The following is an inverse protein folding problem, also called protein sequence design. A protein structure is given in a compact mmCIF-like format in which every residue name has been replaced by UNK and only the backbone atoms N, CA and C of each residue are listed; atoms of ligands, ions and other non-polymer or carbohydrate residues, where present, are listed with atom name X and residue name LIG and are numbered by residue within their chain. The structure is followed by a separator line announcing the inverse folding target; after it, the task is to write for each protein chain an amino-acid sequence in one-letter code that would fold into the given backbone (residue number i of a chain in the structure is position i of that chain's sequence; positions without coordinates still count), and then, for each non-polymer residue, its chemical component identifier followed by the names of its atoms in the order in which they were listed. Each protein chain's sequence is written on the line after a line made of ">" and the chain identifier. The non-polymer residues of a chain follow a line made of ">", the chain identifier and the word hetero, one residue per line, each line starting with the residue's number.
data_IF_164521201278
#
_entry.id   IF_164521201278
#
_cell.length_a   1.000
_cell.length_b   1.000
_cell.length_c   1.000
_cell.angle_alpha   90.00
_cell.angle_beta   90.00
_cell.angle_gamma   90.00
#
_symmetry.space_group_name_H-M   'P 1'
#
loop_
_entity.id
_entity.type
_entity.pdbx_description
1 polymer ?
#
# COMPACT_ATOMS: atom_id res chain seq x y z
N UNK A 1 -7.81 4.08 0.65
CA UNK A 1 -7.62 2.54 0.63
C UNK A 1 -8.87 1.81 0.41
N UNK A 2 -9.61 1.71 1.44
CA UNK A 2 -10.61 1.08 1.19
C UNK A 2 -11.85 1.75 -0.03
N UNK A 3 -11.09 3.12 -0.23
CA UNK A 3 -11.72 3.97 -1.43
C UNK A 3 -11.60 3.20 -3.08
N UNK A 4 -10.32 2.87 -2.84
CA UNK A 4 -10.09 1.67 -3.90
C UNK A 4 -11.21 0.99 -4.50
N UNK A 5 -11.76 0.73 -3.55
CA UNK A 5 -13.50 -0.95 -4.13
C UNK A 5 -14.44 0.24 -4.88
N UNK A 6 -14.57 1.75 -4.47
CA UNK A 6 -14.91 2.16 -5.28
C UNK A 6 -14.72 3.09 -6.58
N UNK A 7 -13.59 2.89 -7.66
CA UNK A 7 -13.33 2.82 -8.59
C UNK A 7 -12.24 4.20 -8.65
N UNK A 8 -12.11 4.51 -7.60
CA UNK A 8 -10.90 5.41 -7.14
C UNK A 8 -9.84 4.88 -8.21
N UNK A 9 -9.54 6.23 -8.88
CA UNK A 9 -7.75 6.08 -9.28
C UNK A 9 -6.82 6.08 -7.72
N UNK A 10 -5.68 4.97 -8.25
CA UNK A 10 -4.78 5.29 -7.12
C UNK A 10 -4.42 6.85 -6.58
N UNK A 11 -4.24 7.81 -7.44
CA UNK A 11 -4.20 9.23 -6.86
C UNK A 11 -5.19 9.99 -6.50
N UNK A 12 -6.33 9.24 -6.47
CA UNK A 12 -7.75 10.31 -5.83
C UNK A 12 -8.16 9.23 -5.12
N UNK A 13 -7.65 8.13 -4.04
CA UNK A 13 -7.86 7.29 -3.43
C UNK A 13 -6.93 7.75 -2.46
N UNK A 14 -5.13 8.09 -2.99
CA UNK A 14 -4.30 8.82 -2.21
C UNK A 14 -5.19 9.98 -1.41
N UNK A 15 -5.12 11.41 -2.24
CA UNK A 15 -5.36 12.50 -2.21
C UNK A 15 -6.56 12.42 -0.39
N UNK A 16 -7.77 11.44 -1.16
CA UNK A 16 -8.75 11.43 -0.22
C UNK A 16 -8.08 10.91 1.24
N UNK A 17 -7.92 9.97 1.29
CA UNK A 17 -6.78 9.21 2.43
C UNK A 17 -6.17 10.47 3.07
N UNK A 18 -5.25 11.11 2.42
CA UNK A 18 -4.82 12.20 3.08
C UNK A 18 -5.65 13.42 3.55
N UNK A 19 -6.94 13.41 2.88
CA UNK A 19 -7.75 14.66 3.27
C UNK A 19 -8.81 13.99 4.56
N UNK A 20 -8.85 12.90 4.97
CA UNK A 20 -9.76 12.29 5.56
C UNK A 20 -8.27 11.94 7.13
N UNK A 21 -7.07 11.78 7.02
CA UNK A 21 -6.09 11.81 8.25
C UNK A 21 -6.37 13.15 8.48
N UNK A 22 -5.96 14.47 7.61
CA UNK A 22 -5.97 15.84 8.10
C UNK A 22 -6.80 16.41 8.83
N UNK A 23 -8.43 16.06 8.26
CA UNK A 23 -9.47 16.47 8.72
C UNK A 23 -9.75 15.61 10.67
N UNK A 24 -9.71 14.39 10.41
CA UNK A 24 -9.80 14.24 11.37
C UNK A 24 -8.73 14.41 12.97
N UNK A 25 -7.66 14.23 12.22
CA UNK A 25 -6.34 14.30 13.31
C UNK A 25 -6.00 15.81 13.71
N UNK A 26 -6.44 16.59 12.76
CA UNK A 26 -5.59 18.12 13.03
C UNK A 26 -6.86 18.92 14.73
N UNK A 27 -5.96 19.17 15.59
CA UNK A 27 -6.23 19.51 17.13
C UNK A 27 -6.27 18.46 18.13
N UNK A 28 -5.86 17.24 17.51
CA UNK A 28 -5.48 15.81 18.43
C UNK A 28 -3.90 16.11 18.62
N UNK A 29 -3.86 14.88 19.66
CA UNK A 29 -2.46 14.73 19.91
C UNK A 29 -1.65 13.94 18.78
N UNK A 30 -1.85 13.96 18.04
CA UNK A 30 -0.89 13.04 16.76
C UNK A 30 -0.65 14.50 15.90
N UNK A 31 -1.29 15.67 15.90
CA UNK A 31 -0.88 16.45 15.10
C UNK A 31 0.64 17.13 14.84
N UNK A 32 1.16 16.32 16.54
CA UNK A 32 2.63 16.86 16.54
C UNK A 32 3.51 15.92 15.48
N UNK A 33 2.62 15.09 14.83
CA UNK A 33 3.17 13.97 14.01
C UNK A 33 3.20 13.90 12.83
N UNK A 34 2.75 15.14 12.15
CA UNK A 34 2.53 15.69 11.09
C UNK A 34 3.61 15.81 10.32
N UNK A 35 4.78 16.52 11.12
CA UNK A 35 6.29 17.17 10.40
C UNK A 35 7.01 15.57 9.62
N UNK A 36 6.84 14.47 10.89
CA UNK A 36 7.52 13.02 10.24
C UNK A 36 6.63 12.67 9.13
N UNK A 37 5.28 12.34 8.55
CA UNK A 37 4.80 12.54 7.26
C UNK A 37 4.62 13.52 6.72
N UNK A 38 5.22 14.74 6.05
CA UNK A 38 4.72 15.56 5.53
C UNK A 38 5.20 15.41 4.27
N UNK A 39 6.04 14.55 3.48
CA UNK A 39 5.96 14.15 2.22
C UNK A 39 4.58 13.71 1.86
N UNK A 40 4.04 12.86 2.63
CA UNK A 40 2.79 12.24 2.50
C UNK A 40 1.61 13.38 2.47
N UNK A 41 1.55 14.18 3.19
CA UNK A 41 0.12 15.51 3.31
C UNK A 41 0.41 15.99 2.49
N UNK A 42 1.47 16.50 2.04
CA UNK A 42 1.63 17.40 1.41
C UNK A 42 1.71 16.88 -0.28
N UNK A 43 1.31 15.97 -0.35
CA UNK A 43 1.11 15.20 -1.54
C UNK A 43 2.49 15.14 -2.95
N UNK A 44 3.05 15.68 -2.49
CA UNK A 44 4.31 15.79 -3.18
C UNK A 44 5.10 14.16 -3.47
N UNK A 45 5.27 13.75 -2.69
CA UNK A 45 5.69 11.97 -2.49
C UNK A 45 6.11 11.63 -3.72
N UNK A 46 4.95 11.48 -4.75
CA UNK A 46 4.89 10.64 -5.88
C UNK A 46 5.55 11.53 -7.24
N UNK A 47 5.93 12.72 -6.97
CA UNK A 47 7.07 13.43 -7.54
C UNK A 47 8.25 12.96 -7.45
N UNK A 48 8.92 12.51 -6.01
CA UNK A 48 9.85 12.39 -5.42
C UNK A 48 10.62 11.26 -6.50
N UNK A 49 11.71 11.68 -6.48
CA UNK A 49 12.99 10.62 -7.20
C UNK A 49 13.26 9.69 -6.49
N UNK A 50 13.05 8.35 -6.76
CA UNK A 50 13.36 6.64 -6.40
C UNK A 50 15.11 6.64 -5.54
N UNK A 51 15.77 7.61 -5.65
CA UNK A 51 17.06 7.70 -5.10
C UNK A 51 16.70 8.86 -3.34
N UNK A 52 15.60 9.30 -3.97
CA UNK A 52 15.08 10.07 -2.28
C UNK A 52 14.13 8.99 -1.35
N UNK A 53 14.03 7.79 -2.01
CA UNK A 53 12.70 6.85 -1.06
C UNK A 53 13.62 6.21 -0.38
N UNK A 54 13.58 5.98 0.82
CA UNK A 54 14.07 5.59 2.11
C UNK A 54 13.20 4.74 2.25
N UNK A 55 13.90 3.27 2.43
CA UNK A 55 13.43 1.72 2.65
C UNK A 55 14.04 1.15 3.76
N UNK A 56 14.75 1.84 4.72
CA UNK A 56 14.79 1.06 5.82
C UNK A 56 13.76 0.43 7.13
N UNK A 57 13.97 -0.02 7.84
CA UNK A 57 13.10 -0.33 9.00
C UNK A 57 12.12 0.92 10.11
N UNK A 58 11.82 2.44 9.69
CA UNK A 58 11.35 3.36 10.20
C UNK A 58 10.28 3.09 9.34
N UNK A 59 9.15 2.97 10.07
CA UNK A 59 7.60 2.88 9.88
C UNK A 59 7.14 3.93 9.04
N UNK A 60 7.73 4.93 8.86
CA UNK A 60 7.80 6.50 8.20
C UNK A 60 7.88 6.23 6.56
N UNK A 61 9.08 5.60 6.95
CA UNK A 61 9.91 5.33 5.39
C UNK A 61 9.51 4.07 4.84
N UNK A 62 9.12 3.28 5.68
CA UNK A 62 8.16 2.02 4.90
C UNK A 62 6.82 2.41 4.26
N UNK A 63 6.01 3.32 4.88
CA UNK A 63 4.97 3.49 4.34
C UNK A 63 5.08 4.67 3.22
N UNK A 64 6.20 5.59 3.49
CA UNK A 64 6.59 6.64 2.24
C UNK A 64 6.92 5.95 0.71
N UNK A 65 7.54 4.76 0.98
CA UNK A 65 8.09 4.19 0.45
C UNK A 65 7.22 2.99 -0.31
N UNK A 66 6.02 2.22 0.63
CA UNK A 66 5.11 1.55 0.02
C UNK A 66 4.03 2.66 -1.40
N UNK A 67 3.88 3.84 -0.71
CA UNK A 67 3.07 4.67 -1.39
C UNK A 67 3.95 5.16 -2.32
N UNK A 68 4.72 5.01 -2.51
CA UNK A 68 5.85 5.80 -3.69
C UNK A 68 5.41 4.86 -4.71
N UNK A 69 5.73 3.15 -4.12
CA UNK A 69 5.74 2.24 -5.38
C UNK A 69 4.44 2.13 -5.78
N UNK A 70 3.48 2.43 -4.97
CA UNK A 70 2.06 1.66 -5.64
C UNK A 70 1.74 3.18 -6.41
N UNK A 71 1.72 4.25 -6.11
CA UNK A 71 1.62 5.15 -7.39
C UNK A 71 2.22 5.59 -8.43
N UNK A 72 3.69 4.72 -8.36
CA UNK A 72 4.06 5.32 -9.90
C UNK A 72 4.48 3.93 -10.67
N UNK A 73 3.61 3.17 -10.54
CA UNK A 73 3.34 1.47 -11.26
C UNK A 73 2.28 1.35 -11.64
N UNK A 74 1.90 1.37 -12.70
CA UNK A 74 0.24 1.20 -13.30
C UNK A 74 0.02 -0.44 -13.15
N UNK A 75 1.03 -1.47 -13.13
CA UNK A 75 0.67 -3.01 -12.91
C UNK A 75 1.33 -3.23 -11.48
N UNK A 76 0.55 -4.56 -10.84
CA UNK A 76 0.76 -5.23 -9.78
C UNK A 76 1.97 -5.47 -10.08
N UNK A 77 2.93 -5.98 -10.94
CA UNK A 77 4.52 -6.30 -10.85
C UNK A 77 5.67 -5.42 -10.77
N UNK A 78 5.02 -4.72 -11.22
CA UNK A 78 5.91 -3.34 -11.64
C UNK A 78 6.04 -2.51 -10.15
N UNK A 79 4.55 -2.52 -9.46
CA UNK A 79 5.04 -1.49 -8.01
C UNK A 79 5.34 -2.60 -6.97
N UNK A 80 5.29 -3.90 -6.97
CA UNK A 80 5.82 -4.82 -6.16
C UNK A 80 7.51 -5.57 -6.72
N UNK A 81 7.73 -5.49 -7.33
CA UNK A 81 9.30 -5.25 -7.94
C UNK A 81 9.80 -4.10 -7.60
N UNK A 82 8.90 -2.76 -7.82
CA UNK A 82 9.55 -1.87 -7.49
C UNK A 82 10.20 -1.63 -5.78
N UNK A 83 9.37 -1.84 -4.95
CA UNK A 83 9.43 -2.31 -3.56
C UNK A 83 10.44 -3.08 -3.63
N UNK A 84 10.67 -4.16 -4.03
CA UNK A 84 11.54 -5.55 -3.57
C UNK A 84 12.96 -4.81 -3.89
N UNK A 85 13.33 -3.95 -4.93
CA UNK A 85 14.10 -3.11 -5.60
C UNK A 85 14.72 -1.60 -4.88
N UNK A 86 14.01 -1.66 -4.00
CA UNK A 86 14.48 -0.46 -3.56
C UNK A 86 15.12 -1.12 -1.77
N UNK A 87 15.76 -2.19 -2.06
CA UNK A 87 16.02 -3.19 -0.72
C UNK A 87 15.99 -2.51 0.90
N UNK A 88 16.95 -2.83 1.44
CA UNK A 88 16.80 -3.25 3.07
C UNK A 88 15.80 -4.07 3.33
N UNK A 89 14.48 -2.87 3.98
CA UNK A 89 13.19 -3.70 4.47
C UNK A 89 12.71 -3.95 3.73
N UNK A 90 12.86 -4.83 2.49
CA UNK A 90 12.36 -5.64 1.30
C UNK A 90 10.77 -6.17 1.48
N UNK A 91 10.67 -7.28 2.85
CA UNK A 91 9.65 -7.49 3.17
C UNK A 91 8.22 -6.67 3.63
N UNK A 92 8.61 -6.06 4.63
CA UNK A 92 7.22 -5.19 5.07
C UNK A 92 7.23 -4.18 3.42
N UNK A 93 7.92 -3.68 2.87
CA UNK A 93 7.51 -2.56 1.79
C UNK A 93 6.60 -3.51 0.85
N UNK A 94 7.20 -4.67 0.00
CA UNK A 94 6.64 -5.34 -0.46
C UNK A 94 5.06 -5.99 -0.16
N UNK A 95 4.99 -6.32 1.05
CA UNK A 95 3.80 -6.48 1.29
C UNK A 95 2.59 -5.44 1.83
N UNK A 96 3.42 -4.13 2.00
CA UNK A 96 2.36 -3.02 2.14
C UNK A 96 2.01 -2.63 0.22
N UNK A 97 3.06 -2.53 -0.43
CA UNK A 97 3.17 -2.25 -1.79
C UNK A 97 2.05 -2.96 -2.38
N UNK A 98 2.15 -4.96 -2.18
CA UNK A 98 1.02 -5.67 -2.81
C UNK A 98 0.16 -5.40 -2.30
N UNK A 99 -0.17 -5.01 -1.29
CA UNK A 99 -2.01 -4.98 -0.49
C UNK A 99 -2.94 -4.21 -1.16
N UNK A 100 -1.69 -3.01 -1.60
CA UNK A 100 -3.10 -1.96 -2.17
C UNK A 100 -2.72 -1.57 -3.57
N UNK A 101 -1.65 -2.45 -4.47
CA UNK A 101 -1.60 -3.33 -5.75
C UNK A 101 -2.52 -4.42 -5.82
N UNK A 102 -2.69 -5.12 -5.20
CA UNK A 102 -3.50 -5.99 -5.44
C UNK A 102 -4.91 -5.69 -5.07
N UNK A 103 -5.59 -4.53 -3.91
CA UNK A 103 -7.02 -4.31 -4.08
C UNK A 103 -7.07 -3.40 -5.04
N UNK A 104 -6.14 -2.77 -6.01
CA UNK A 104 -6.74 -2.13 -7.52
C UNK A 104 -6.57 -2.88 -8.36
N UNK A 105 -5.91 -3.67 -8.48
CA UNK A 105 -5.97 -4.68 -9.50
C UNK A 105 -6.43 -6.08 -9.89
N UNK A 106 -7.25 -6.12 -8.07
CA UNK A 106 -7.35 -7.46 -7.67
C UNK A 106 -6.76 -8.91 -8.38
N UNK A 107 -7.23 -10.01 -8.02
CA UNK A 107 -6.43 -11.01 -8.28
C UNK A 107 -6.37 -11.46 -9.60
N UNK A 108 -6.84 -10.71 -10.52
CA UNK A 108 -6.44 -11.08 -12.12
C UNK A 108 -5.77 -10.11 -12.89
N UNK A 109 -4.91 -8.93 -11.46
CA UNK A 109 -3.94 -8.37 -11.80
C UNK A 109 -2.45 -8.65 -11.15
N UNK A 110 -2.57 -10.35 -10.82
CA UNK A 110 -1.55 -10.88 -9.81
C UNK A 110 -0.73 -11.47 -10.74
N UNK A 111 0.14 -11.66 -11.13
CA UNK A 111 1.28 -12.66 -11.88
C UNK A 111 0.97 -14.28 -11.77
N UNK A 112 0.10 -15.51 -12.56
CA UNK A 112 -0.43 -16.41 -11.57
C UNK A 112 1.07 -17.10 -11.31
N UNK A 113 1.87 -17.02 -11.98
CA UNK A 113 3.32 -18.10 -11.48
C UNK A 113 3.34 -17.01 -10.14
N UNK A 114 3.00 -16.36 -9.69
CA UNK A 114 3.73 -15.64 -8.90
C UNK A 114 2.71 -16.53 -7.30
N UNK A 115 1.51 -16.29 -7.96
CA UNK A 115 0.25 -16.73 -6.86
C UNK A 115 0.24 -18.68 -6.85
N UNK A 116 0.86 -19.37 -8.13
CA UNK A 116 1.64 -21.12 -7.89
C UNK A 116 2.50 -20.57 -7.40
N UNK A 117 3.60 -20.01 -6.99
CA UNK A 117 5.07 -20.27 -6.33
C UNK A 117 4.44 -20.20 -4.47
N UNK A 118 3.37 -19.63 -4.20
CA UNK A 118 3.15 -19.24 -2.94
C UNK A 118 3.30 -20.47 -2.01
N UNK A 119 4.22 -20.60 -1.06
CA UNK A 119 4.21 -21.36 0.38
C UNK A 119 2.52 -21.55 0.75
N UNK A 120 2.18 -22.85 0.81
CA UNK A 120 0.99 -22.83 1.42
C UNK A 120 -0.38 -22.40 0.74
N UNK A 121 -0.14 -21.72 -0.24
CA UNK A 121 -1.45 -21.28 -1.28
C UNK A 121 -2.85 -21.84 -0.68
N UNK A 122 -2.92 -23.10 -0.66
CA UNK A 122 -4.22 -23.47 -0.31
C UNK A 122 -4.79 -23.60 1.12
N UNK A 123 -3.76 -23.29 1.85
CA UNK A 123 -4.39 -23.04 2.70
C UNK A 123 -4.63 -21.20 3.63
N UNK A 124 -4.05 -20.60 3.07
CA UNK A 124 -4.28 -18.70 2.73
C UNK A 124 -5.35 -18.66 2.08
N UNK A 125 -5.90 -19.63 0.86
CA UNK A 125 -6.94 -19.38 0.47
C UNK A 125 -8.59 -19.85 1.24
N UNK A 126 -8.05 -21.11 1.64
CA UNK A 126 -9.00 -21.28 2.76
C UNK A 126 -9.48 -20.47 4.03
N UNK A 127 -8.42 -19.91 4.89
CA UNK A 127 -8.34 -19.21 5.54
C UNK A 127 -9.38 -17.56 4.62
N UNK A 128 -9.16 -17.61 3.94
CA UNK A 128 -9.53 -16.26 3.22
C UNK A 128 -11.00 -16.53 2.92
N UNK A 129 -11.70 -17.83 2.53
CA UNK A 129 -12.64 -18.23 2.33
C UNK A 129 -13.73 -18.05 3.76
N UNK A 130 -12.97 -18.77 4.80
CA UNK A 130 -13.68 -19.27 5.80
C UNK A 130 -13.91 -17.43 6.42
N UNK A 131 -12.78 -16.58 6.56
CA UNK A 131 -13.11 -15.51 7.12
C UNK A 131 -13.64 -14.32 6.35
N UNK A 132 -14.01 -14.64 4.78
CA UNK A 132 -14.99 -14.37 3.94
C UNK A 132 -16.42 -14.66 4.50
N UNK A 133 -16.36 -16.05 4.97
CA UNK A 133 -17.98 -16.40 5.59
C UNK A 133 -18.19 -16.11 6.71
N UNK A 134 -17.36 -15.43 7.47
CA UNK A 134 -17.53 -14.93 8.72
C UNK A 134 -18.02 -13.71 8.83
N UNK A 135 -17.49 -12.74 8.20
CA UNK A 135 -18.04 -11.46 7.77
C UNK A 135 -19.48 -11.60 7.27
N UNK A 136 -19.69 -12.18 6.42
CA UNK A 136 -21.14 -11.96 5.44
C UNK A 136 -22.33 -13.00 6.21
N UNK A 137 -22.12 -13.89 7.53
CA UNK A 137 -23.29 -14.26 8.28
C UNK A 137 -23.40 -13.02 9.49
N UNK A 138 -22.71 -12.29 9.91
CA UNK A 138 -22.63 -11.28 10.76
C UNK A 138 -23.44 -9.88 10.51
#
# INVERSE_FOLDING_TARGET
>A
MIRLFYDDTPSDAYRKAVDLCVRHLAGTEYEDEYEAYERIISRELPDLQKKDIFSDGYVVHSLEAALWCFLNHDDYAEAVLSAVNLGEDTDTISFLTGTMAGMHHCMNGIPEEWINALARKEDIFDLCERFLQFCVKK
#
